data_IF_846615309995
#
_entry.id   IF_846615309995
#
_cell.length_a   1.000
_cell.length_b   1.000
_cell.length_c   1.000
_cell.angle_alpha   90.00
_cell.angle_beta   90.00
_cell.angle_gamma   90.00
#
_symmetry.space_group_name_H-M   'P 1'
#
loop_
_entity.id
_entity.type
_entity.pdbx_description
1 polymer ?
#
# COMPACT_ATOMS: atom_id res chain seq x y z
N UNK A 1 20.11 -29.29 5.40
CA UNK A 1 19.88 -28.11 5.76
C UNK A 1 19.75 -26.75 5.55
N UNK A 2 18.47 -26.30 6.05
CA UNK A 2 18.25 -24.97 5.91
C UNK A 2 19.09 -23.66 5.85
N UNK A 3 19.14 -22.99 5.04
CA UNK A 3 20.39 -21.85 4.79
C UNK A 3 19.83 -20.98 6.10
N UNK A 4 20.90 -20.68 7.03
CA UNK A 4 20.42 -19.97 7.98
C UNK A 4 20.47 -18.76 8.26
N UNK A 5 20.16 -17.89 7.00
CA UNK A 5 21.09 -16.59 6.33
C UNK A 5 19.77 -15.83 5.44
N UNK A 6 18.19 -15.95 5.76
CA UNK A 6 17.64 -15.11 5.46
C UNK A 6 16.77 -13.98 6.30
N UNK A 7 17.17 -12.93 5.49
CA UNK A 7 16.44 -11.60 6.25
C UNK A 7 15.32 -11.89 7.13
N UNK A 8 14.76 -10.97 8.32
CA UNK A 8 13.75 -11.58 8.77
C UNK A 8 12.42 -10.79 7.82
N UNK A 9 11.33 -11.88 7.91
CA UNK A 9 10.40 -11.96 7.20
C UNK A 9 10.48 -12.46 5.62
N UNK A 10 11.79 -13.00 5.14
CA UNK A 10 11.36 -13.89 4.27
C UNK A 10 10.49 -15.20 4.36
N UNK A 11 9.95 -15.34 3.98
CA UNK A 11 9.34 -16.53 3.85
C UNK A 11 9.48 -17.93 2.71
N UNK A 12 9.75 -19.04 3.12
CA UNK A 12 9.94 -20.06 1.94
C UNK A 12 9.28 -20.97 2.03
N UNK A 13 8.97 -21.37 0.20
CA UNK A 13 7.74 -22.42 -0.02
C UNK A 13 8.29 -23.34 -0.75
N UNK A 14 8.53 -24.62 -0.65
CA UNK A 14 8.81 -25.65 -2.12
C UNK A 14 7.68 -25.84 -2.59
N UNK A 15 7.40 -25.62 -4.14
CA UNK A 15 6.65 -25.82 -4.72
C UNK A 15 7.23 -27.29 -5.73
N UNK A 16 6.15 -28.35 -5.73
CA UNK A 16 6.16 -28.80 -6.88
C UNK A 16 6.02 -28.96 -7.91
N UNK A 17 6.86 -29.29 -9.09
CA UNK A 17 5.84 -29.13 -10.51
C UNK A 17 5.36 -31.02 -10.73
N UNK A 18 4.65 -30.44 -12.25
CA UNK A 18 4.07 -32.06 -12.15
C UNK A 18 5.12 -32.85 -13.28
N UNK A 19 6.00 -32.39 -13.34
CA UNK A 19 7.46 -32.63 -13.97
C UNK A 19 8.41 -33.93 -13.04
N UNK A 20 8.07 -33.78 -11.38
CA UNK A 20 8.43 -34.18 -10.31
C UNK A 20 9.72 -33.38 -9.92
N UNK A 21 9.74 -32.30 -10.17
CA UNK A 21 10.63 -31.02 -10.31
C UNK A 21 10.77 -30.40 -8.98
N UNK A 22 11.71 -29.92 -7.71
CA UNK A 22 11.33 -29.48 -7.07
C UNK A 22 12.12 -28.04 -6.80
N UNK A 23 11.21 -26.95 -6.06
CA UNK A 23 11.88 -25.53 -6.21
C UNK A 23 11.97 -24.71 -5.22
N UNK A 24 12.76 -24.18 -4.45
CA UNK A 24 12.14 -23.58 -3.43
C UNK A 24 12.07 -21.85 -3.83
N UNK A 25 10.97 -21.47 -3.33
CA UNK A 25 10.59 -19.72 -3.17
C UNK A 25 11.55 -19.12 -2.65
N UNK A 26 11.76 -17.89 -2.73
CA UNK A 26 11.85 -17.07 -1.15
C UNK A 26 10.77 -15.85 -1.80
N UNK A 27 10.19 -15.70 -0.54
CA UNK A 27 9.34 -14.02 -0.91
C UNK A 27 9.32 -13.33 0.32
N UNK A 28 9.77 -12.16 0.07
CA UNK A 28 10.23 -11.27 0.47
C UNK A 28 9.25 -10.53 1.37
N UNK A 29 8.66 -9.59 2.55
CA UNK A 29 7.48 -8.67 2.84
C UNK A 29 7.55 -7.78 1.73
N UNK A 30 5.83 -6.59 1.91
CA UNK A 30 6.42 -5.80 1.29
C UNK A 30 6.60 -4.99 2.10
N UNK A 31 7.21 -3.81 1.15
CA UNK A 31 8.25 -2.86 2.11
C UNK A 31 6.79 -1.84 2.42
N UNK A 32 7.28 -1.15 3.59
CA UNK A 32 5.98 -0.68 4.21
C UNK A 32 6.96 0.24 5.43
N UNK A 33 5.98 1.44 5.79
CA UNK A 33 6.19 2.59 6.79
C UNK A 33 5.72 3.68 7.07
N UNK A 34 5.80 4.06 8.25
CA UNK A 34 4.48 4.72 9.11
C UNK A 34 3.83 3.64 9.48
N UNK A 35 2.11 4.21 9.98
CA UNK A 35 1.52 5.21 10.38
C UNK A 35 2.52 6.34 11.32
N UNK A 36 2.70 7.56 10.04
CA UNK A 36 2.98 8.88 11.08
C UNK A 36 1.98 10.04 10.70
N UNK A 37 1.53 10.78 11.58
CA UNK A 37 1.22 11.78 12.03
C UNK A 37 2.05 13.35 11.40
N UNK A 38 1.70 13.75 10.26
CA UNK A 38 2.12 14.94 9.43
C UNK A 38 1.32 16.33 9.75
N UNK A 39 1.71 17.19 8.83
CA UNK A 39 0.87 18.25 8.09
C UNK A 39 0.56 18.56 6.82
N UNK A 40 -0.98 18.57 6.23
CA UNK A 40 -0.50 18.32 4.64
C UNK A 40 -0.38 19.97 4.59
N UNK A 41 -0.30 20.27 2.51
CA UNK A 41 0.55 21.62 2.39
C UNK A 41 -0.65 23.01 2.93
N UNK A 42 -1.97 22.83 3.41
CA UNK A 42 -2.65 23.68 4.23
C UNK A 42 -2.95 23.65 5.72
N UNK A 43 -1.61 23.18 6.23
CA UNK A 43 -1.06 23.22 7.94
C UNK A 43 -1.85 22.04 8.31
N UNK A 44 -3.45 21.42 8.10
CA UNK A 44 -4.06 20.30 8.87
C UNK A 44 -3.09 19.21 8.48
N UNK A 45 -4.05 18.54 9.86
CA UNK A 45 -3.21 16.95 10.30
C UNK A 45 -2.90 16.08 9.55
N UNK A 46 -2.72 15.34 9.16
CA UNK A 46 -2.98 13.47 8.47
C UNK A 46 -1.95 13.11 8.86
N UNK A 47 -2.60 11.68 8.44
CA UNK A 47 -1.63 10.59 8.32
C UNK A 47 -1.51 10.04 7.36
N UNK A 48 -0.39 9.54 7.11
CA UNK A 48 0.46 8.86 6.16
C UNK A 48 1.39 7.81 6.52
N UNK A 49 0.85 6.81 5.29
CA UNK A 49 1.27 5.62 5.67
C UNK A 49 1.80 5.20 4.24
N UNK A 50 2.90 4.11 4.57
CA UNK A 50 3.50 3.69 3.17
C UNK A 50 3.21 2.40 3.10
N UNK A 51 2.45 1.32 2.20
CA UNK A 51 2.86 0.24 1.93
C UNK A 51 2.71 -0.42 0.39
N UNK A 52 4.08 -1.38 0.28
CA UNK A 52 4.36 -1.60 -1.27
C UNK A 52 4.46 -0.51 -1.92
N UNK A 53 5.17 1.11 -1.86
CA UNK A 53 5.39 1.89 -2.01
C UNK A 53 4.30 3.00 -2.67
N UNK A 54 2.64 1.97 -2.35
CA UNK A 54 1.88 3.04 -2.52
C UNK A 54 1.81 4.01 -1.01
N UNK A 55 1.93 5.07 -1.26
CA UNK A 55 1.85 6.10 -0.31
C UNK A 55 0.04 7.10 -0.06
N UNK A 56 -0.08 6.77 1.45
CA UNK A 56 -1.38 6.59 1.53
C UNK A 56 -1.46 8.09 2.52
N UNK A 57 -2.25 9.25 2.42
CA UNK A 57 -2.52 10.17 2.74
C UNK A 57 -3.82 10.36 3.03
N UNK A 58 -4.27 10.98 4.44
CA UNK A 58 -5.79 10.86 5.05
C UNK A 58 -5.66 12.14 5.81
N UNK A 59 -6.24 13.24 5.68
CA UNK A 59 -6.37 14.13 6.47
C UNK A 59 -7.59 13.84 7.21
N UNK A 60 -7.10 14.88 8.52
CA UNK A 60 -8.14 15.15 9.08
C UNK A 60 -9.92 15.65 9.06
N UNK A 61 -10.61 14.94 9.26
CA UNK A 61 -11.67 15.49 9.04
C UNK A 61 -12.33 14.74 7.55
N UNK A 62 -11.10 14.79 6.73
CA UNK A 62 -11.30 13.69 5.17
C UNK A 62 -12.29 12.38 5.02
N UNK A 63 -13.21 12.30 4.41
CA UNK A 63 -14.14 10.71 3.80
C UNK A 63 -13.05 10.24 2.79
N UNK A 64 -12.09 10.98 2.44
CA UNK A 64 -11.16 10.39 1.77
C UNK A 64 -9.64 9.93 1.47
N UNK A 65 -8.97 9.46 0.72
CA UNK A 65 -7.66 8.73 1.44
C UNK A 65 -6.80 8.96 -0.34
N UNK A 66 -5.67 9.86 -0.21
CA UNK A 66 -5.53 10.27 -1.65
C UNK A 66 -3.77 9.37 -1.57
N UNK A 67 -3.81 8.54 -2.66
CA UNK A 67 -2.63 7.57 -2.93
C UNK A 67 -1.63 7.93 -4.40
N UNK A 68 -0.42 8.29 -3.35
CA UNK A 68 0.71 8.04 -4.55
C UNK A 68 1.41 7.19 -4.53
N UNK A 69 2.48 7.29 -5.67
CA UNK A 69 3.89 6.11 -5.64
C UNK A 69 5.14 6.74 -4.70
N UNK A 70 5.50 6.03 -4.05
CA UNK A 70 6.46 6.34 -3.33
C UNK A 70 7.69 6.09 -2.39
N UNK A 71 7.26 7.15 -1.27
CA UNK A 71 8.16 6.68 0.27
C UNK A 71 7.28 7.60 0.88
N UNK A 72 7.54 7.87 1.99
CA UNK A 72 7.20 8.94 2.93
C UNK A 72 8.17 9.97 2.87
N UNK A 73 9.22 9.91 2.95
CA UNK A 73 10.93 11.10 2.49
C UNK A 73 11.10 11.41 1.76
N UNK A 74 10.92 10.48 0.86
CA UNK A 74 10.64 11.11 -0.97
C UNK A 74 9.78 11.67 -1.78
N UNK A 75 10.21 11.99 -3.07
CA UNK A 75 8.98 12.36 -4.07
C UNK A 75 8.06 11.47 -3.90
N UNK A 76 7.05 12.03 -4.33
CA UNK A 76 5.85 11.03 -4.43
C UNK A 76 4.68 11.56 -5.76
N UNK A 77 4.58 10.43 -6.49
CA UNK A 77 4.20 10.87 -8.23
C UNK A 77 2.75 10.43 -7.47
N UNK A 78 1.24 11.17 -7.64
CA UNK A 78 0.11 11.11 -7.00
C UNK A 78 -0.59 9.76 -8.39
N UNK A 79 -1.43 9.17 -7.76
CA UNK A 79 -1.96 8.01 -8.45
C UNK A 79 -3.54 8.16 -8.08
N UNK A 80 -3.96 8.26 -7.24
CA UNK A 80 -5.38 8.56 -7.32
C UNK A 80 -5.67 9.32 -6.13
N UNK A 81 -6.69 9.77 -6.60
CA UNK A 81 -7.96 10.91 -5.44
C UNK A 81 -8.77 10.51 -5.20
N UNK A 82 -9.34 10.77 -3.73
CA UNK A 82 -10.54 10.28 -3.65
C UNK A 82 -11.03 9.13 -3.51
N UNK A 83 -9.98 8.64 -2.73
CA UNK A 83 -10.34 6.54 -2.15
C UNK A 83 -11.47 6.84 -1.12
N UNK A 84 -12.37 6.71 -1.24
CA UNK A 84 -13.18 6.60 0.30
C UNK A 84 -12.35 5.38 1.02
N UNK A 85 -13.01 5.98 2.16
CA UNK A 85 -12.52 5.05 3.43
C UNK A 85 -13.51 5.65 4.52
N UNK A 86 -13.89 4.73 5.29
CA UNK A 86 -15.12 4.49 5.59
C UNK A 86 -15.09 4.65 7.76
N UNK A 87 -13.74 4.73 7.78
CA UNK A 87 -13.02 3.85 8.87
C UNK A 87 -13.09 5.47 10.42
N UNK A 88 -12.92 5.17 11.37
CA UNK A 88 -12.51 6.63 12.33
C UNK A 88 -11.18 7.46 11.80
N UNK A 89 -11.25 8.64 12.17
CA UNK A 89 -9.16 9.07 11.45
C UNK A 89 -8.75 8.31 12.80
N UNK A 90 -7.39 7.47 12.42
CA UNK A 90 -6.31 7.33 13.33
C UNK A 90 -5.10 6.48 11.91
N UNK A 91 -4.23 6.36 12.64
CA UNK A 91 -2.90 6.11 11.96
C UNK A 91 -3.12 4.26 11.85
N UNK A 92 -3.56 3.81 12.96
CA UNK A 92 -4.18 1.95 12.58
C UNK A 92 -5.19 2.09 11.28
N UNK A 93 -6.21 2.76 11.61
CA UNK A 93 -7.26 2.34 10.31
C UNK A 93 -6.74 2.80 9.18
N UNK A 94 -5.99 3.53 9.04
CA UNK A 94 -5.22 4.19 7.50
C UNK A 94 -4.27 2.55 6.98
N UNK A 95 -3.35 2.41 8.14
CA UNK A 95 -2.51 1.31 7.44
C UNK A 95 -3.18 0.20 7.22
N UNK A 96 -4.47 -0.72 7.87
CA UNK A 96 -4.83 -1.83 7.83
C UNK A 96 -5.97 -1.14 6.39
N UNK A 97 -6.56 -0.13 6.04
CA UNK A 97 -7.15 -0.12 4.80
C UNK A 97 -6.13 0.25 3.62
N UNK A 98 -4.80 0.54 4.19
CA UNK A 98 -3.70 1.05 2.99
C UNK A 98 -3.11 -0.26 2.32
N UNK A 99 -3.39 -1.40 3.59
CA UNK A 99 -2.69 -2.79 3.26
C UNK A 99 -3.67 -3.17 2.20
N UNK A 100 -5.05 -3.29 2.76
CA UNK A 100 -5.98 -3.93 2.24
C UNK A 100 -5.85 -3.60 0.54
N UNK A 101 -6.32 -2.22 0.39
CA UNK A 101 -6.58 -1.08 -1.10
C UNK A 101 -5.07 -2.17 -1.95
N UNK A 102 -3.77 -1.89 -1.12
CA UNK A 102 -2.21 -2.12 -2.17
C UNK A 102 -2.63 -3.29 -2.35
N UNK A 103 -2.87 -4.33 -1.84
CA UNK A 103 -3.21 -6.06 -2.27
C UNK A 103 -4.01 -6.31 -3.39
N UNK A 104 -5.25 -5.71 -3.40
CA UNK A 104 -6.51 -5.55 -4.23
C UNK A 104 -5.81 -5.60 -5.82
N UNK A 105 -5.25 -4.05 -5.52
CA UNK A 105 -4.28 -3.46 -7.24
C UNK A 105 -3.11 -4.68 -7.04
N UNK A 106 -2.05 -5.19 -6.33
CA UNK A 106 -1.47 -5.92 -6.58
C UNK A 106 -1.84 -6.96 -7.20
N UNK A 107 -3.02 -7.93 -6.74
CA UNK A 107 -3.56 -8.85 -6.87
C UNK A 107 -4.45 -9.15 -8.52
N UNK A 108 -4.91 -7.65 -9.25
CA UNK A 108 -5.48 -7.55 -10.05
C UNK A 108 -7.06 -7.35 -10.09
N UNK A 109 -7.58 -8.00 -8.96
CA UNK A 109 -8.37 -7.52 -8.72
C UNK A 109 -9.13 -6.05 -8.65
N UNK A 110 -9.39 -5.56 -9.75
CA UNK A 110 -9.06 -4.01 -10.03
C UNK A 110 -10.96 -3.59 -9.62
N UNK A 111 -11.34 -3.93 -8.93
CA UNK A 111 -12.97 -2.44 -8.62
C UNK A 111 -12.34 -1.53 -9.63
N UNK A 112 -13.57 -1.62 -10.23
CA UNK A 112 -13.64 -0.73 -11.65
C UNK A 112 -13.32 1.24 -11.31
N UNK A 113 -12.51 1.44 -11.80
CA UNK A 113 -11.88 2.80 -11.77
C UNK A 113 -13.10 3.74 -11.71
N UNK A 114 -13.39 4.49 -10.45
CA UNK A 114 -14.67 5.48 -11.26
C UNK A 114 -13.80 6.31 -12.17
N UNK A 115 -14.94 6.41 -13.11
CA UNK A 115 -14.55 7.02 -14.38
C UNK A 115 -13.83 8.15 -13.79
N UNK A 116 -12.79 8.65 -14.39
CA UNK A 116 -11.94 9.94 -15.05
C UNK A 116 -12.75 10.40 -15.76
N UNK A 117 -14.26 11.11 -15.56
CA UNK A 117 -14.45 12.09 -16.70
C UNK A 117 -13.63 13.57 -17.08
N UNK A 118 -12.28 13.82 -17.19
CA UNK A 118 -12.03 15.09 -18.10
C UNK A 118 -13.61 15.50 -18.61
N UNK A 119 -13.61 16.41 -18.42
CA UNK A 119 -14.48 17.36 -18.71
C UNK A 119 -13.23 18.96 -19.14
N UNK A 120 -12.74 18.38 -20.40
CA UNK A 120 -12.22 19.43 -21.23
C UNK A 120 -13.91 20.56 -21.70
N UNK A 121 -13.39 22.01 -21.41
CA UNK A 121 -14.62 22.85 -22.24
C UNK A 121 -14.65 22.83 -24.10
#
# INVERSE_FOLDING_TARGET
>A
MLPSMLPPGIATQEVSYRSGRKQVIYTAPYVSDGPVLTRDLLGRQAWVFMYAHFVFTWGEGAVQVQVSHGTLSGPKMPLWKGVSIGAYWSGPALAEFGQVWALNQISGDRGTPAVISDSIP
#
